data_IF_746243655938
#
_entry.id   IF_746243655938
#
_cell.length_a   1.000
_cell.length_b   1.000
_cell.length_c   1.000
_cell.angle_alpha   90.00
_cell.angle_beta   90.00
_cell.angle_gamma   90.00
#
_symmetry.space_group_name_H-M   'P 1'
#
loop_
_entity.id
_entity.type
_entity.pdbx_description
1 polymer ?
#
# COMPACT_ATOMS: atom_id res chain seq x y z
N UNK A 1 -9.47 -11.63 -5.94
CA UNK A 1 -8.72 -10.60 -5.82
C UNK A 1 -7.15 -10.54 -5.59
N UNK A 2 -6.26 -9.19 -6.51
CA UNK A 2 -4.94 -8.93 -6.78
C UNK A 2 -4.46 -8.62 -5.58
N UNK A 3 -5.27 -7.66 -4.45
CA UNK A 3 -4.71 -6.72 -3.31
C UNK A 3 -6.06 -6.22 -2.83
N UNK A 4 -5.72 -6.44 -1.26
CA UNK A 4 -6.49 -6.15 -0.19
C UNK A 4 -7.65 -4.55 -0.60
N UNK A 5 -7.33 -3.83 -1.78
CA UNK A 5 -8.16 -2.64 -1.70
C UNK A 5 -9.70 -2.89 -1.93
N UNK A 6 -9.90 -3.92 -2.68
CA UNK A 6 -11.31 -4.78 -2.80
C UNK A 6 -11.59 -5.79 -2.50
N UNK A 7 -11.72 -6.05 -1.14
CA UNK A 7 -11.55 -7.06 -0.29
C UNK A 7 -12.68 -7.76 0.34
N UNK A 8 -14.24 -7.31 0.06
CA UNK A 8 -15.05 -7.41 0.24
C UNK A 8 -15.85 -8.23 -0.32
N UNK A 9 -16.83 -9.31 -0.54
CA UNK A 9 -17.77 -9.93 -1.34
C UNK A 9 -19.35 -10.59 -0.16
N UNK A 10 -20.50 -10.71 -0.43
CA UNK A 10 -21.15 -10.84 0.21
C UNK A 10 -20.41 -11.94 1.67
N UNK A 11 -20.93 -11.62 2.52
CA UNK A 11 -20.17 -12.10 4.15
C UNK A 11 -19.18 -12.84 3.78
N UNK A 12 -18.31 -12.08 2.76
CA UNK A 12 -16.30 -12.31 3.21
C UNK A 12 -15.76 -11.09 3.33
N UNK A 13 -14.81 -11.05 3.97
CA UNK A 13 -13.97 -10.20 4.05
C UNK A 13 -12.25 -10.91 3.90
N UNK A 14 -11.11 -10.67 2.68
CA UNK A 14 -10.05 -10.43 2.88
C UNK A 14 -9.41 -10.00 4.31
N UNK A 15 -8.54 -9.83 4.60
CA UNK A 15 -7.63 -9.12 5.65
C UNK A 15 -6.07 -9.86 5.25
N UNK A 16 -5.79 -10.41 4.69
CA UNK A 16 -4.36 -10.72 4.40
C UNK A 16 -4.16 -11.68 3.22
N UNK A 17 -3.19 -11.38 2.47
CA UNK A 17 -2.56 -11.89 1.17
C UNK A 17 -1.49 -12.73 1.34
N UNK A 18 -1.17 -14.04 0.68
CA UNK A 18 0.14 -14.33 0.99
C UNK A 18 1.25 -13.55 0.42
N UNK A 19 0.44 -13.07 -0.97
CA UNK A 19 1.57 -12.11 -1.82
C UNK A 19 0.26 -11.13 -2.67
N UNK A 20 0.63 -10.11 -2.31
CA UNK A 20 0.31 -9.25 -3.25
C UNK A 20 0.72 -9.32 -4.80
N UNK A 21 -0.41 -8.41 -5.85
CA UNK A 21 -0.37 -9.29 -7.04
C UNK A 21 -0.34 -10.44 -7.76
N UNK A 22 -0.61 -11.61 -6.94
CA UNK A 22 -0.54 -12.48 -7.54
C UNK A 22 -2.29 -12.90 -7.30
N UNK A 23 -3.15 -13.87 -7.87
CA UNK A 23 -4.24 -14.18 -8.23
C UNK A 23 -4.74 -14.97 -6.59
N UNK A 24 -5.76 -14.59 -6.05
CA UNK A 24 -6.16 -14.81 -4.72
C UNK A 24 -7.51 -15.19 -4.69
N UNK A 25 -8.20 -16.01 -4.05
CA UNK A 25 -9.27 -16.52 -4.40
C UNK A 25 -10.04 -17.33 -2.64
N UNK A 26 -11.77 -17.03 -2.84
CA UNK A 26 -11.96 -17.54 -1.79
C UNK A 26 -13.22 -18.19 -2.29
N UNK A 27 -13.38 -19.51 -2.13
CA UNK A 27 -15.07 -20.14 -2.10
C UNK A 27 -15.47 -20.39 -1.22
N UNK A 28 -16.64 -19.73 -0.80
CA UNK A 28 -17.35 -20.03 0.37
C UNK A 28 -18.67 -20.84 -0.12
N UNK A 29 -18.92 -21.89 0.49
CA UNK A 29 -19.57 -23.01 0.03
C UNK A 29 -20.60 -23.02 1.48
N UNK A 30 -22.19 -23.18 1.73
CA UNK A 30 -22.79 -23.63 3.39
C UNK A 30 -23.86 -24.18 3.00
N UNK A 31 -24.54 -25.24 3.58
CA UNK A 31 -25.47 -26.09 3.59
C UNK A 31 -27.14 -25.59 3.22
N UNK A 32 -27.61 -24.48 3.90
CA UNK A 32 -28.55 -23.17 3.54
C UNK A 32 -28.38 -22.33 3.14
N UNK A 33 -29.49 -21.31 3.62
CA UNK A 33 -28.83 -20.07 3.84
C UNK A 33 -27.72 -19.94 5.04
N UNK A 34 -27.29 -18.59 5.04
CA UNK A 34 -26.06 -18.25 5.71
C UNK A 34 -26.06 -18.29 6.97
N UNK A 35 -27.20 -17.49 7.49
CA UNK A 35 -28.21 -17.15 9.01
C UNK A 35 -28.24 -18.49 9.92
N UNK A 36 -28.56 -19.81 8.73
CA UNK A 36 -29.46 -20.61 9.04
C UNK A 36 -27.79 -21.85 9.00
N UNK A 37 -27.04 -21.73 8.48
CA UNK A 37 -25.98 -22.80 7.80
C UNK A 37 -25.22 -23.76 8.85
N UNK A 38 -25.41 -24.81 9.09
CA UNK A 38 -24.56 -25.76 10.01
C UNK A 38 -22.79 -26.18 9.63
N UNK A 39 -22.89 -25.75 8.09
CA UNK A 39 -21.46 -26.23 7.69
C UNK A 39 -20.86 -25.15 7.02
N UNK A 40 -19.63 -24.64 7.35
CA UNK A 40 -19.15 -23.68 5.85
C UNK A 40 -17.96 -24.85 5.22
N UNK A 41 -18.00 -24.91 3.67
CA UNK A 41 -16.88 -25.17 3.33
C UNK A 41 -16.34 -24.35 2.71
N UNK A 42 -14.95 -23.76 2.75
CA UNK A 42 -14.19 -23.18 2.25
C UNK A 42 -12.68 -23.37 1.54
N UNK A 43 -12.51 -22.75 0.31
CA UNK A 43 -11.27 -23.34 -0.58
C UNK A 43 -10.64 -21.74 -0.60
N UNK A 44 -9.70 -21.50 -0.18
CA UNK A 44 -8.67 -20.59 -0.29
C UNK A 44 -7.47 -20.93 -1.07
N UNK A 45 -6.84 -19.82 -2.06
CA UNK A 45 -5.83 -19.55 -2.89
C UNK A 45 -4.93 -18.16 -2.65
N UNK A 46 -4.00 -17.92 -1.89
CA UNK A 46 -3.29 -16.87 -1.36
C UNK A 46 -4.04 -16.13 -0.19
N UNK A 47 -4.28 -16.48 0.93
CA UNK A 47 -4.95 -15.77 1.86
C UNK A 47 -4.10 -16.42 3.13
N UNK A 48 -4.09 -15.23 4.06
CA UNK A 48 -2.93 -15.68 5.35
C UNK A 48 -4.64 -15.19 6.38
N UNK A 49 -5.56 -14.53 6.16
CA UNK A 49 -6.55 -13.57 6.85
C UNK A 49 -7.31 -13.74 6.36
N UNK A 50 -8.73 -14.15 7.10
CA UNK A 50 -10.39 -14.45 6.43
C UNK A 50 -11.42 -14.00 7.05
N UNK A 51 -12.08 -12.95 7.03
CA UNK A 51 -13.39 -12.92 7.94
C UNK A 51 -14.73 -13.63 7.01
N UNK A 52 -15.20 -14.38 8.00
CA UNK A 52 -16.69 -14.86 7.11
C UNK A 52 -17.54 -14.04 7.98
N UNK A 53 -18.83 -13.93 7.84
CA UNK A 53 -19.85 -13.06 8.29
C UNK A 53 -19.78 -11.57 8.47
N UNK A 54 -20.26 -10.40 9.14
CA UNK A 54 -20.32 -8.93 9.04
C UNK A 54 -20.97 -8.88 10.84
N UNK A 55 -20.62 -7.62 11.32
CA UNK A 55 -20.78 -7.40 12.75
C UNK A 55 -22.79 -6.89 12.30
N UNK A 56 -23.57 -7.88 13.11
CA UNK A 56 -25.16 -7.60 13.33
C UNK A 56 -25.74 -8.52 12.33
N UNK A 57 -25.30 -9.55 11.40
CA UNK A 57 -25.77 -10.21 10.79
C UNK A 57 -25.70 -11.86 11.24
N UNK A 58 -26.39 -12.33 11.80
CA UNK A 58 -27.00 -13.61 12.43
C UNK A 58 -26.72 -14.60 12.14
N UNK A 59 -25.39 -15.70 12.75
CA UNK A 59 -25.40 -17.12 12.02
C UNK A 59 -25.91 -18.07 13.28
N UNK A 60 -26.09 -18.98 13.06
CA UNK A 60 -26.62 -20.21 13.55
C UNK A 60 -25.23 -20.95 14.71
N UNK A 61 -24.91 -20.92 16.15
CA UNK A 61 -24.61 -21.38 16.93
C UNK A 61 -23.84 -22.67 16.66
N UNK A 62 -22.78 -22.73 16.60
CA UNK A 62 -22.55 -24.56 16.77
C UNK A 62 -22.19 -24.81 15.08
N UNK A 63 -21.69 -24.00 14.04
CA UNK A 63 -21.64 -24.49 12.72
C UNK A 63 -20.55 -24.95 12.37
N UNK A 64 -20.18 -26.46 11.82
CA UNK A 64 -18.49 -26.86 11.47
C UNK A 64 -18.29 -25.71 10.67
N UNK A 65 -16.92 -25.63 10.62
CA UNK A 65 -15.86 -25.14 9.40
C UNK A 65 -14.96 -25.69 8.63
N UNK A 66 -15.05 -25.78 7.68
CA UNK A 66 -13.85 -27.05 6.58
C UNK A 66 -12.93 -25.82 5.92
N UNK A 67 -12.34 -25.54 6.19
CA UNK A 67 -11.22 -24.52 5.15
C UNK A 67 -9.89 -25.63 4.94
N UNK A 68 -9.53 -25.82 3.84
CA UNK A 68 -8.62 -26.26 2.79
C UNK A 68 -8.48 -27.64 3.41
N UNK A 69 -9.24 -28.52 3.39
CA UNK A 69 -9.41 -29.85 4.06
C UNK A 69 -9.26 -29.94 5.83
N UNK A 70 -8.91 -28.62 6.29
CA UNK A 70 -8.71 -28.72 7.92
C UNK A 70 -10.31 -28.53 8.50
N UNK A 71 -10.84 -29.42 9.27
CA UNK A 71 -11.84 -29.03 9.96
C UNK A 71 -11.43 -28.39 11.20
N UNK A 72 -12.60 -26.93 11.91
CA UNK A 72 -12.83 -26.27 12.93
C UNK A 72 -13.40 -26.48 13.47
N UNK A 73 -13.93 -26.72 14.75
CA UNK A 73 -15.12 -26.50 15.16
C UNK A 73 -16.03 -24.83 15.61
N UNK A 74 -16.99 -24.36 14.82
CA UNK A 74 -16.94 -22.71 15.34
C UNK A 74 -17.29 -22.21 16.65
N UNK A 75 -16.43 -21.51 17.14
CA UNK A 75 -16.62 -20.84 18.44
C UNK A 75 -18.03 -20.43 19.22
N UNK A 76 -18.82 -21.25 18.38
CA UNK A 76 -20.30 -20.15 19.03
C UNK A 76 -20.91 -18.25 18.48
N UNK A 77 -19.77 -18.47 17.38
CA UNK A 77 -19.82 -17.31 16.87
C UNK A 77 -21.48 -16.88 16.05
N UNK A 78 -21.78 -15.46 16.96
CA UNK A 78 -23.21 -15.27 16.66
C UNK A 78 -23.19 -13.98 15.47
N UNK A 79 -21.91 -13.85 15.28
CA UNK A 79 -22.32 -12.61 13.86
C UNK A 79 -21.00 -13.34 13.07
N UNK A 80 -19.96 -13.81 12.89
CA UNK A 80 -19.24 -14.08 12.04
C UNK A 80 -17.76 -14.94 13.14
N UNK A 81 -16.76 -15.25 12.21
CA UNK A 81 -15.84 -15.73 12.55
C UNK A 81 -14.41 -15.09 11.70
N UNK A 82 -13.34 -15.30 12.34
CA UNK A 82 -11.90 -14.56 11.74
C UNK A 82 -11.04 -15.96 11.53
N UNK A 83 -10.51 -16.56 10.40
CA UNK A 83 -9.58 -17.14 10.51
C UNK A 83 -8.55 -17.00 9.58
N UNK A 84 -7.06 -17.39 10.47
CA UNK A 84 -6.26 -16.93 10.43
C UNK A 84 -5.23 -18.02 10.06
N UNK A 85 -4.21 -17.56 8.91
CA UNK A 85 -3.32 -18.71 8.53
C UNK A 85 -1.80 -18.80 8.99
N UNK A 86 -0.95 -19.39 9.94
CA UNK A 86 0.14 -19.45 10.14
C UNK A 86 0.59 -21.02 9.69
N UNK A 87 1.80 -20.98 9.46
CA UNK A 87 2.82 -22.30 8.97
C UNK A 87 2.13 -23.14 8.14
N UNK A 88 1.45 -22.18 7.40
CA UNK A 88 0.42 -23.34 6.21
C UNK A 88 -0.86 -23.75 6.85
N UNK A 89 -1.37 -23.31 8.15
CA UNK A 89 -2.36 -24.17 9.09
C UNK A 89 -3.31 -22.94 9.35
N UNK A 90 -4.52 -22.90 9.20
CA UNK A 90 -5.91 -22.39 9.53
C UNK A 90 -5.78 -22.76 11.10
N UNK A 91 -6.65 -21.35 11.42
CA UNK A 91 -6.97 -21.62 12.98
C UNK A 91 -8.07 -20.27 13.03
N UNK A 92 -8.77 -20.17 14.06
CA UNK A 92 -9.90 -19.59 14.22
C UNK A 92 -8.57 -18.55 15.04
N UNK A 93 -8.98 -16.78 14.91
CA UNK A 93 -8.57 -15.85 15.49
C UNK A 93 -9.37 -15.96 16.65
N UNK A 94 -8.51 -15.27 17.98
CA UNK A 94 -9.62 -14.84 18.97
C UNK A 94 -9.92 -13.56 18.88
N UNK A 95 -10.92 -12.76 19.42
CA UNK A 95 -10.92 -11.15 19.42
C UNK A 95 -12.13 -10.64 18.35
N UNK A 96 -11.96 -8.98 18.03
CA UNK A 96 -12.86 -9.10 17.09
C UNK A 96 -12.88 -9.50 15.70
N UNK A 97 -13.74 -9.36 14.89
CA UNK A 97 -14.05 -9.73 13.87
C UNK A 97 -13.16 -8.85 12.76
N UNK A 98 -12.75 -7.68 12.93
CA UNK A 98 -11.75 -6.86 12.38
C UNK A 98 -10.69 -6.62 13.31
N UNK A 99 -10.35 -7.19 13.88
CA UNK A 99 -9.27 -6.88 14.69
C UNK A 99 -7.80 -6.33 14.31
N UNK A 100 -7.24 -5.07 14.28
CA UNK A 100 -6.01 -4.80 13.66
C UNK A 100 -5.29 -5.81 13.27
N UNK A 101 -4.33 -5.37 12.30
CA UNK A 101 -3.04 -6.60 12.08
C UNK A 101 -1.94 -5.95 13.32
N UNK A 102 -1.46 -7.12 13.71
CA UNK A 102 -0.26 -6.74 15.03
C UNK A 102 1.12 -6.53 13.66
N UNK A 103 2.01 -5.63 14.53
CA UNK A 103 3.12 -5.19 13.76
C UNK A 103 3.22 -4.60 12.25
N UNK A 104 4.15 -4.40 11.35
CA UNK A 104 4.31 -3.95 10.63
C UNK A 104 3.55 -4.68 9.12
N UNK A 105 2.98 -4.88 8.43
CA UNK A 105 2.06 -5.39 7.48
C UNK A 105 1.10 -4.90 6.85
N UNK A 106 1.08 -5.20 5.21
CA UNK A 106 0.09 -5.30 4.37
C UNK A 106 -1.08 -5.61 4.72
N UNK A 107 -2.22 -4.70 4.66
CA UNK A 107 -3.72 -4.20 5.68
C UNK A 107 -4.05 -3.57 4.29
N UNK A 108 -5.48 -4.15 4.65
CA UNK A 108 -7.37 -3.61 3.25
C UNK A 108 -6.39 -2.09 3.61
N UNK A 109 -6.28 -0.99 2.51
CA UNK A 109 -5.79 0.00 2.38
C UNK A 109 -4.86 0.72 2.71
N UNK A 110 -3.88 -0.48 2.94
CA UNK A 110 -2.63 -0.35 3.62
C UNK A 110 -1.21 -1.18 2.93
N UNK A 111 -1.46 -1.00 1.51
CA UNK A 111 -0.81 -2.73 0.79
C UNK A 111 -0.27 -1.85 0.03
N UNK A 112 -0.17 -0.85 -0.49
CA UNK A 112 0.46 -0.29 -1.96
C UNK A 112 -0.09 -0.75 -3.36
N UNK A 113 -0.09 -0.80 -4.61
CA UNK A 113 1.22 0.28 -4.73
C UNK A 113 1.29 1.71 -4.28
N UNK A 114 1.70 2.57 -5.29
CA UNK A 114 2.35 4.00 -5.10
C UNK A 114 1.02 4.56 -5.09
N UNK A 115 0.16 4.18 -6.29
CA UNK A 115 -1.30 5.04 -6.19
C UNK A 115 -2.59 4.81 -4.81
N UNK A 116 -2.18 3.86 -3.84
CA UNK A 116 -2.69 3.22 -2.97
C UNK A 116 -3.00 4.69 -2.38
N UNK A 117 -2.09 5.15 -1.93
CA UNK A 117 -2.30 6.56 -1.22
C UNK A 117 -3.07 7.93 -1.74
N UNK A 118 -3.30 7.46 -2.57
CA UNK A 118 -3.78 8.64 -3.70
C UNK A 118 -5.66 8.79 -3.43
N UNK A 119 -6.19 7.37 -3.04
CA UNK A 119 -7.54 6.66 -2.52
C UNK A 119 -8.34 7.27 -1.38
N UNK A 120 -7.01 8.11 -0.42
CA UNK A 120 -7.72 8.43 1.06
C UNK A 120 -6.96 9.81 1.28
N UNK A 121 -7.55 10.53 2.33
CA UNK A 121 -6.58 12.36 1.90
C UNK A 121 -5.22 12.10 1.97
N UNK A 122 -4.50 13.23 1.25
CA UNK A 122 -2.65 12.81 1.57
C UNK A 122 -2.96 14.63 1.31
N UNK A 123 -1.36 15.06 1.59
CA UNK A 123 -1.08 16.16 1.73
C UNK A 123 0.68 15.94 0.80
N UNK A 124 0.12 17.46 0.16
CA UNK A 124 1.76 17.27 -0.79
C UNK A 124 2.69 18.36 0.02
N UNK A 125 3.80 17.59 0.17
CA UNK A 125 5.06 18.46 1.16
C UNK A 125 6.14 18.69 -0.53
N UNK A 126 6.36 20.24 0.18
CA UNK A 126 6.83 20.98 -1.40
C UNK A 126 8.73 20.62 -0.64
N UNK A 127 9.65 20.57 -1.45
CA UNK A 127 10.73 20.90 -1.06
C UNK A 127 10.90 22.32 -0.60
N UNK A 128 11.93 22.70 0.30
CA UNK A 128 11.81 24.06 0.45
C UNK A 128 13.44 24.63 0.50
N UNK A 129 14.63 23.86 -0.30
CA UNK A 129 15.42 24.27 -0.29
C UNK A 129 15.96 23.57 -1.87
N UNK A 130 17.32 23.48 -2.36
CA UNK A 130 18.16 23.15 -3.67
C UNK A 130 18.46 21.36 -2.92
N UNK A 131 17.52 20.32 -3.71
CA UNK A 131 18.23 18.73 -4.08
C UNK A 131 19.89 19.42 -4.09
N UNK A 132 20.64 18.22 -3.67
CA UNK A 132 21.81 17.80 -3.55
C UNK A 132 22.30 17.96 -5.11
N UNK A 133 21.92 17.36 -5.90
CA UNK A 133 22.34 17.40 -7.66
C UNK A 133 21.54 18.29 -8.31
N UNK A 134 21.82 18.60 -9.16
CA UNK A 134 21.05 19.84 -9.92
C UNK A 134 19.82 19.24 -10.70
N UNK A 135 20.83 17.88 -11.17
CA UNK A 135 19.75 17.16 -12.17
C UNK A 135 18.40 16.23 -11.72
N UNK A 136 18.64 16.00 -10.29
CA UNK A 136 17.95 15.43 -9.39
C UNK A 136 16.89 16.70 -8.86
N UNK A 137 16.98 17.99 -8.71
CA UNK A 137 16.10 19.53 -8.73
C UNK A 137 15.69 19.61 -9.67
N UNK A 138 16.03 19.70 -10.69
CA UNK A 138 15.29 20.23 -12.49
C UNK A 138 13.62 18.61 -12.64
N UNK A 139 14.18 17.43 -12.19
CA UNK A 139 13.26 16.56 -12.18
C UNK A 139 12.30 16.60 -11.22
N UNK A 140 12.30 17.01 -9.78
CA UNK A 140 11.35 17.27 -8.60
C UNK A 140 10.32 18.23 -9.21
N UNK A 141 11.48 19.18 -9.72
CA UNK A 141 10.39 20.50 -10.21
C UNK A 141 9.63 20.27 -11.06
N UNK A 142 10.03 19.77 -12.41
CA UNK A 142 9.05 19.34 -13.50
C UNK A 142 8.09 18.43 -12.79
N UNK A 143 8.59 16.96 -11.87
CA UNK A 143 7.60 16.20 -11.70
C UNK A 143 6.61 16.39 -10.65
N UNK A 144 6.84 17.63 -10.10
CA UNK A 144 5.92 18.37 -8.76
C UNK A 144 4.90 18.86 -9.46
N UNK A 145 5.07 19.87 -10.59
CA UNK A 145 4.42 21.11 -11.37
C UNK A 145 3.57 19.49 -12.09
N UNK A 146 4.07 19.13 -12.54
CA UNK A 146 3.33 17.86 -13.39
C UNK A 146 2.09 16.69 -12.59
N UNK A 147 2.61 16.21 -11.55
CA UNK A 147 1.66 16.12 -10.94
C UNK A 147 0.49 16.74 -10.30
N UNK A 148 0.61 18.12 -9.89
CA UNK A 148 -0.21 18.88 -9.33
C UNK A 148 -0.99 19.70 -10.72
N UNK A 149 -0.59 19.56 -11.54
CA UNK A 149 -1.42 20.26 -13.25
C UNK A 149 -2.05 18.84 -13.32
N UNK A 150 -1.71 17.48 -13.06
CA UNK A 150 -2.31 16.26 -13.51
C UNK A 150 -3.48 15.88 -12.28
N UNK A 151 -3.43 16.48 -11.31
CA UNK A 151 -4.43 16.18 -10.53
C UNK A 151 -5.22 17.41 -10.75
N UNK A 152 -5.48 18.14 -11.17
CA UNK A 152 -6.16 19.66 -11.41
C UNK A 152 -6.88 18.81 -12.44
N UNK A 153 -6.60 18.29 -13.57
CA UNK A 153 -7.03 18.30 -14.77
C UNK A 153 -7.65 16.95 -15.25
N UNK A 154 -7.13 15.93 -13.96
CA UNK A 154 -7.90 14.48 -14.29
C UNK A 154 -8.83 14.38 -13.20
N UNK A 155 -8.63 14.80 -12.14
CA UNK A 155 -9.71 14.93 -10.48
C UNK A 155 -10.39 16.39 -9.85
N UNK A 156 -10.21 17.02 -11.05
CA UNK A 156 -10.89 18.28 -11.43
C UNK A 156 -10.60 18.61 -9.68
N UNK A 157 -9.68 18.47 -8.95
CA UNK A 157 -9.36 19.38 -7.50
C UNK A 157 -8.17 19.54 -7.01
N UNK A 158 -8.00 20.92 -6.23
CA UNK A 158 -6.47 21.25 -6.17
C UNK A 158 -5.99 20.47 -4.96
N UNK A 159 -4.79 19.83 -4.75
CA UNK A 159 -4.14 19.34 -4.20
C UNK A 159 -3.69 20.12 -3.09
N UNK A 160 -3.86 19.87 -1.63
CA UNK A 160 -3.76 20.32 -0.47
C UNK A 160 -1.96 20.41 -0.37
N UNK A 161 -1.37 21.66 0.22
CA UNK A 161 -0.05 21.70 -0.30
C UNK A 161 0.47 22.35 0.93
N UNK A 162 1.82 21.84 1.75
CA UNK A 162 2.80 22.78 2.51
C UNK A 162 4.11 22.43 2.14
N UNK A 163 4.36 23.20 2.62
CA UNK A 163 6.18 23.26 3.30
C UNK A 163 7.02 22.54 4.15
N UNK A 164 7.38 21.69 3.87
CA UNK A 164 8.35 20.75 5.03
C UNK A 164 8.27 21.09 6.12
N UNK A 165 8.56 22.44 6.42
CA UNK A 165 8.53 23.38 7.42
C UNK A 165 7.15 23.50 8.61
N UNK A 166 6.01 23.18 7.82
CA UNK A 166 4.86 24.01 8.17
C UNK A 166 4.21 22.54 8.40
N UNK A 167 4.43 21.56 7.89
CA UNK A 167 4.04 20.08 8.37
C UNK A 167 4.10 19.57 9.54
N UNK A 168 3.10 19.80 10.16
CA UNK A 168 2.72 19.33 12.08
C UNK A 168 2.39 17.55 12.29
N UNK A 169 2.80 17.37 13.37
CA UNK A 169 2.25 16.14 13.87
C UNK A 169 0.59 15.64 13.79
N UNK A 170 -0.18 17.37 13.87
CA UNK A 170 -1.23 16.70 13.52
C UNK A 170 -1.52 16.30 11.86
N UNK A 171 -0.54 16.91 10.85
CA UNK A 171 -0.95 16.80 9.47
C UNK A 171 -0.47 15.09 9.20
N UNK A 172 0.71 14.58 9.93
CA UNK A 172 1.39 13.30 10.31
C UNK A 172 0.08 12.33 10.41
N UNK A 173 -0.25 12.46 11.15
CA UNK A 173 -1.55 12.11 11.91
C UNK A 173 -2.93 11.53 11.00
N UNK A 174 -3.10 12.37 10.31
CA UNK A 174 -4.12 12.59 9.55
C UNK A 174 -4.13 12.83 7.78
N UNK A 175 -3.14 12.63 7.57
CA UNK A 175 -3.05 12.51 5.86
C UNK A 175 -1.81 11.32 5.76
N UNK A 176 -2.05 11.05 4.47
CA UNK A 176 -0.43 10.27 3.39
C UNK A 176 0.00 11.55 3.52
N UNK A 177 1.73 11.53 3.36
CA UNK A 177 2.20 12.38 3.11
C UNK A 177 3.13 12.31 1.61
N UNK A 178 2.65 13.36 0.61
CA UNK A 178 4.11 13.23 -0.59
C UNK A 178 4.70 14.14 -0.65
N UNK A 179 5.70 13.74 -0.06
CA UNK A 179 7.10 14.32 -0.42
C UNK A 179 8.02 14.28 -1.38
N UNK A 180 7.96 15.76 -1.88
CA UNK A 180 9.03 15.78 -3.00
C UNK A 180 10.61 16.36 -2.65
N UNK A 181 11.71 15.86 -3.31
CA UNK A 181 12.62 16.37 -3.31
C UNK A 181 13.64 15.22 -2.52
N UNK A 182 14.61 15.64 -1.71
CA UNK A 182 15.88 14.92 -0.79
C UNK A 182 16.09 15.38 0.24
N UNK A 183 16.87 14.34 0.94
CA UNK A 183 16.93 14.81 2.26
C UNK A 183 17.39 16.04 2.51
N UNK A 184 18.13 17.20 1.37
CA UNK A 184 19.42 17.99 1.51
C UNK A 184 17.66 19.24 1.19
N UNK A 185 16.70 19.03 0.44
CA UNK A 185 15.62 19.71 -0.04
C UNK A 185 14.41 19.55 0.62
N UNK A 186 14.43 18.64 1.62
CA UNK A 186 13.05 18.55 2.76
C UNK A 186 13.27 17.88 3.75
N UNK A 187 13.17 18.26 4.54
CA UNK A 187 13.32 17.82 6.25
C UNK A 187 12.26 16.44 6.54
N UNK A 188 11.28 16.62 6.22
CA UNK A 188 10.30 15.21 6.07
C UNK A 188 11.34 14.10 5.41
N UNK A 189 11.78 14.37 4.52
CA UNK A 189 12.20 13.05 3.96
C UNK A 189 13.71 12.91 4.59
N UNK A 190 14.25 14.14 5.22
CA UNK A 190 15.73 14.07 6.04
C UNK A 190 15.32 13.53 7.24
N UNK A 191 14.08 13.54 7.98
CA UNK A 191 13.84 12.44 8.69
C UNK A 191 13.29 11.16 8.99
N UNK A 192 12.31 10.85 7.73
CA UNK A 192 12.01 9.53 7.41
C UNK A 192 12.93 8.48 7.05
N UNK A 193 13.95 8.99 6.45
CA UNK A 193 15.03 8.22 5.30
C UNK A 193 15.57 7.27 6.06
N UNK A 194 16.23 7.21 7.44
CA UNK A 194 17.19 6.31 7.76
C UNK A 194 16.09 5.16 8.51
N UNK A 195 14.44 5.53 8.46
CA UNK A 195 13.48 4.51 8.60
C UNK A 195 13.13 3.07 8.09
N UNK A 196 13.32 4.31 6.16
CA UNK A 196 12.49 3.74 5.35
C UNK A 196 13.72 1.96 4.77
N UNK A 197 12.98 1.35 3.73
CA UNK A 197 13.59 0.09 3.17
C UNK A 197 14.82 0.93 2.07
N UNK A 198 15.49 1.65 2.18
CA UNK A 198 16.24 2.13 0.93
C UNK A 198 17.23 2.93 1.89
N UNK A 199 18.38 3.14 0.45
CA UNK A 199 19.61 3.90 1.09
C UNK A 199 19.41 4.75 -0.16
N UNK A 200 19.49 6.24 0.39
CA UNK A 200 19.82 7.16 -0.09
C UNK A 200 20.62 8.19 0.32
N UNK A 201 22.29 8.81 -0.05
CA UNK A 201 22.70 9.49 -0.24
C UNK A 201 23.63 10.13 -0.97
N UNK A 202 24.67 10.80 -0.72
CA UNK A 202 25.19 12.19 -1.54
C UNK A 202 26.07 11.07 -3.13
N UNK A 203 26.04 9.71 -2.60
CA UNK A 203 26.80 9.18 -4.05
C UNK A 203 25.98 8.00 -4.62
N UNK A 204 24.95 7.56 -3.70
CA UNK A 204 23.79 6.49 -4.61
C UNK A 204 22.45 6.49 -3.94
N UNK A 205 21.62 5.98 -4.83
CA UNK A 205 20.26 5.64 -4.48
C UNK A 205 20.78 4.05 -4.54
N UNK A 206 20.13 3.35 -3.51
CA UNK A 206 19.74 1.79 -3.07
C UNK A 206 18.86 1.22 -2.50
N UNK A 207 18.17 -0.01 -2.66
CA UNK A 207 16.45 -0.95 -2.83
C UNK A 207 17.10 -2.27 -2.93
N UNK A 208 17.44 -2.50 -1.32
CA UNK A 208 18.06 -4.49 -1.84
C UNK A 208 19.12 -4.23 -1.97
N UNK A 209 19.31 -5.05 -3.44
CA UNK A 209 20.18 -5.31 -4.02
C UNK A 209 20.35 -4.54 -5.58
N UNK A 210 19.37 -3.37 -5.77
CA UNK A 210 19.55 -2.69 -6.61
C UNK A 210 20.22 -0.80 -6.30
N UNK A 211 21.17 -0.78 -6.82
CA UNK A 211 21.52 0.54 -6.66
C UNK A 211 21.95 1.14 -8.03
N UNK A 212 22.05 2.66 -7.93
CA UNK A 212 22.30 3.55 -8.73
C UNK A 212 22.98 5.00 -8.31
N UNK A 213 23.46 5.22 -9.25
CA UNK A 213 24.44 6.82 -8.79
C UNK A 213 22.95 8.02 -8.67
N UNK A 214 23.57 8.66 -7.36
CA UNK A 214 22.27 9.37 -6.92
C UNK A 214 22.27 10.81 -7.29
N UNK A 215 23.58 11.13 -8.34
CA UNK A 215 23.42 12.00 -9.20
C UNK A 215 22.51 12.09 -10.22
N UNK A 216 21.98 11.06 -10.88
CA UNK A 216 21.46 10.52 -12.17
C UNK A 216 20.02 10.01 -11.95
N UNK A 217 19.95 9.62 -10.39
CA UNK A 217 18.77 8.39 -10.07
C UNK A 217 17.90 9.38 -8.92
N UNK A 218 16.78 8.94 -8.45
CA UNK A 218 15.77 9.32 -7.78
C UNK A 218 14.98 8.31 -7.06
N UNK A 219 14.49 7.86 -6.30
CA UNK A 219 13.78 6.87 -5.63
C UNK A 219 12.07 7.64 -5.23
N UNK A 220 11.39 7.04 -6.35
CA UNK A 220 9.81 6.87 -5.78
C UNK A 220 9.84 5.72 -4.77
N UNK A 221 8.88 5.86 -3.75
CA UNK A 221 8.55 4.99 -2.85
C UNK A 221 6.96 4.82 -2.24
N UNK A 222 6.17 3.76 -1.63
CA UNK A 222 5.50 4.53 -0.85
C UNK A 222 5.61 3.63 0.54
N UNK A 223 5.42 3.89 1.09
CA UNK A 223 5.79 3.12 2.93
C UNK A 223 4.83 3.64 3.85
N UNK A 224 4.65 2.71 5.01
CA UNK A 224 3.84 3.03 5.89
C UNK A 224 4.72 4.22 6.35
N UNK A 225 4.06 5.06 7.02
CA UNK A 225 5.07 6.25 7.13
C UNK A 225 5.47 6.10 8.44
N UNK A 226 6.99 6.37 9.06
CA UNK A 226 7.77 6.03 10.14
C UNK A 226 7.76 7.49 11.10
N UNK A 227 7.01 8.56 10.53
CA UNK A 227 7.29 9.60 11.51
C UNK A 227 5.47 8.99 12.24
N UNK A 228 4.56 8.53 11.63
CA UNK A 228 3.32 8.48 12.04
C UNK A 228 3.15 7.48 13.69
N UNK A 229 2.68 8.34 14.43
CA UNK A 229 2.66 7.72 15.66
C UNK A 229 1.20 6.96 16.40
N UNK A 230 0.44 7.07 15.26
CA UNK A 230 -0.83 5.77 15.07
C UNK A 230 -1.05 5.38 16.18
N UNK A 231 -1.79 5.24 16.95
CA UNK A 231 -2.35 4.86 18.62
C UNK A 231 -1.90 3.04 17.62
N UNK A 232 -2.19 2.10 18.98
CA UNK A 232 -2.18 0.99 19.11
C UNK A 232 -3.55 0.40 17.71
N UNK A 233 -3.28 -0.59 16.86
CA UNK A 233 -4.39 -0.84 16.34
C UNK A 233 -4.98 0.18 15.15
N UNK A 234 -3.52 0.95 15.21
CA UNK A 234 -4.43 2.05 13.60
C UNK A 234 -3.30 1.78 12.79
N UNK A 235 -3.41 1.36 11.54
CA UNK A 235 -2.28 1.46 10.03
C UNK A 235 -1.86 2.87 10.01
N UNK A 236 -0.90 3.16 10.08
CA UNK A 236 0.11 4.50 9.82
C UNK A 236 -0.33 5.16 8.48
N UNK A 237 -0.84 6.19 8.21
CA UNK A 237 -0.52 7.05 6.77
C UNK A 237 0.25 6.51 6.09
N UNK A 238 0.35 6.74 5.14
CA UNK A 238 2.03 6.37 3.78
C UNK A 238 2.53 7.86 4.12
N UNK A 239 3.80 7.72 3.48
CA UNK A 239 5.10 8.39 3.39
C UNK A 239 4.74 7.92 1.52
N UNK A 240 5.01 8.75 0.96
CA UNK A 240 5.50 8.69 -0.75
C UNK A 240 6.69 9.65 -1.13
N UNK A 241 7.20 9.24 -1.52
CA UNK A 241 8.41 10.09 -2.24
C UNK A 241 8.20 10.23 -3.43
N UNK A 242 8.79 11.40 -3.83
CA UNK A 242 8.70 11.67 -5.60
C UNK A 242 7.47 11.16 -6.33
N UNK A 243 7.26 11.41 -5.90
CA UNK A 243 5.60 10.69 -7.43
C UNK A 243 3.81 10.69 -6.62
N UNK A 244 3.37 11.22 -7.69
CA UNK A 244 1.89 11.42 -8.14
C UNK A 244 1.12 10.08 -8.34
N UNK A 245 -0.38 9.89 -8.85
CA UNK A 245 -0.61 9.15 -9.82
C UNK A 245 -0.05 8.42 -10.81
N UNK A 246 0.60 7.06 -11.50
CA UNK A 246 1.74 6.78 -12.10
C UNK A 246 0.70 6.65 -13.04
N UNK A 247 -0.27 6.71 -13.59
CA UNK A 247 -0.51 6.67 -14.79
C UNK A 247 -0.73 7.92 -15.29
N UNK A 248 -0.34 7.90 -16.72
CA UNK A 248 -0.16 9.68 -17.29
C UNK A 248 -0.69 9.83 -18.68
N UNK A 249 -0.42 10.59 -19.62
CA UNK A 249 -1.36 11.31 -20.36
C UNK A 249 -1.59 9.87 -21.31
N UNK A 250 -0.44 8.75 -21.98
CA UNK A 250 -0.98 7.75 -22.67
C UNK A 250 -2.36 7.09 -21.95
N UNK A 251 -2.74 7.18 -20.86
CA UNK A 251 -3.73 6.30 -20.27
C UNK A 251 -4.98 6.99 -20.61
N UNK A 252 -4.65 8.76 -20.84
CA UNK A 252 -6.15 9.43 -20.86
C UNK A 252 -7.29 8.93 -21.82
N UNK A 253 -6.81 7.81 -22.90
CA UNK A 253 -7.65 7.49 -23.86
C UNK A 253 -8.83 6.80 -23.08
N UNK A 254 -8.93 6.17 -21.99
CA UNK A 254 -9.98 6.02 -21.10
C UNK A 254 -9.69 5.32 -19.75
N UNK A 255 -10.67 5.38 -18.75
CA UNK A 255 -10.98 5.31 -17.44
C UNK A 255 -10.25 3.79 -17.25
N UNK A 256 -10.28 3.24 -17.86
CA UNK A 256 -9.80 1.57 -17.59
C UNK A 256 -8.58 1.77 -17.53
N UNK A 257 -8.09 2.46 -18.21
CA UNK A 257 -5.96 2.54 -18.39
C UNK A 257 -5.66 3.66 -17.40
N UNK A 258 -6.05 3.80 -16.66
CA UNK A 258 -6.14 4.64 -15.29
C UNK A 258 -5.87 3.86 -14.41
N UNK A 259 -4.70 3.04 -14.13
CA UNK A 259 -4.42 2.00 -13.32
C UNK A 259 -2.92 2.21 -12.79
N UNK A 260 -2.30 1.99 -11.85
CA UNK A 260 -1.17 1.94 -11.11
C UNK A 260 0.16 1.01 -12.22
N UNK A 261 1.06 1.77 -12.51
CA UNK A 261 1.80 2.05 -13.52
C UNK A 261 3.25 1.64 -12.94
N UNK A 262 3.50 2.27 -11.63
CA UNK A 262 4.24 1.43 -10.66
C UNK A 262 4.40 0.85 -9.50
N UNK A 263 5.09 0.02 -9.27
CA UNK A 263 4.86 -0.51 -8.17
C UNK A 263 5.27 -0.52 -6.52
N UNK A 264 5.66 -0.46 -5.64
CA UNK A 264 5.71 0.07 -4.40
C UNK A 264 7.07 0.89 -4.13
N UNK A 265 8.13 0.57 -4.92
CA UNK A 265 9.10 1.40 -5.07
C UNK A 265 9.78 1.20 -6.90
N UNK A 266 10.45 2.34 -7.23
CA UNK A 266 10.74 2.42 -8.50
C UNK A 266 12.41 3.27 -8.16
N UNK A 267 13.39 3.24 -8.78
CA UNK A 267 14.86 3.65 -8.90
C UNK A 267 14.39 4.30 -10.31
N UNK A 268 14.36 6.14 -10.53
CA UNK A 268 14.35 6.56 -12.22
C UNK A 268 15.67 7.13 -11.89
N UNK A 269 15.99 6.98 -13.66
CA UNK A 269 17.37 7.47 -14.06
C UNK A 269 16.52 8.67 -15.06
N UNK A 270 17.10 10.13 -14.18
CA UNK A 270 17.11 11.20 -14.67
C UNK A 270 17.41 11.89 -16.05
N UNK A 271 18.61 11.18 -16.61
CA UNK A 271 19.08 11.71 -17.89
C UNK A 271 18.24 11.36 -19.01
N UNK A 272 17.19 10.18 -18.58
CA UNK A 272 16.41 9.97 -20.13
C UNK A 272 14.77 11.10 -19.47
N UNK A 273 14.38 12.03 -20.18
CA UNK A 273 13.27 12.74 -20.03
C UNK A 273 11.94 11.83 -19.73
N UNK A 274 11.74 12.61 -19.13
CA UNK A 274 9.70 11.95 -18.51
C UNK A 274 8.97 11.98 -20.00
N UNK A 275 7.98 11.13 -20.09
CA UNK A 275 7.26 11.51 -21.34
C UNK A 275 6.06 10.93 -20.79
N UNK A 276 4.64 11.07 -21.81
CA UNK A 276 3.67 10.27 -21.65
C UNK A 276 3.11 9.00 -21.27
N UNK A 277 4.34 7.84 -20.71
CA UNK A 277 4.27 7.00 -20.22
C UNK A 277 5.04 6.65 -18.85
N UNK A 278 6.04 7.22 -18.54
CA UNK A 278 6.70 7.22 -17.60
C UNK A 278 7.77 8.61 -16.95
N UNK A 279 7.52 8.58 -16.08
CA UNK A 279 8.52 9.86 -15.12
C UNK A 279 10.44 9.85 -15.51
N UNK A 280 10.80 9.21 -16.55
CA UNK A 280 12.24 9.26 -16.65
C UNK A 280 12.60 7.51 -17.10
N UNK A 281 13.55 7.42 -16.90
CA UNK A 281 13.96 6.35 -16.76
C UNK A 281 13.73 4.82 -16.28
N UNK A 282 13.38 4.14 -16.00
CA UNK A 282 12.68 2.78 -14.94
C UNK A 282 14.15 2.33 -14.81
N UNK A 283 15.24 1.94 -13.86
CA UNK A 283 16.32 1.22 -14.20
C UNK A 283 16.10 0.05 -13.02
N UNK A 284 15.14 0.16 -11.73
CA UNK A 284 14.49 -1.05 -11.00
C UNK A 284 13.15 -0.85 -10.18
N UNK A 285 12.40 -1.48 -10.43
CA UNK A 285 11.42 -1.16 -9.75
C UNK A 285 10.51 -2.50 -9.33
N UNK A 286 10.24 -3.09 -7.90
CA UNK A 286 9.88 -4.08 -7.36
C UNK A 286 8.46 -3.75 -6.26
N UNK A 287 7.95 -4.59 -5.65
CA UNK A 287 7.08 -4.32 -4.50
C UNK A 287 7.97 -4.81 -3.23
N UNK A 288 7.27 -3.91 -2.52
CA UNK A 288 7.95 -4.97 -0.94
C UNK A 288 6.63 -6.16 -0.73
N UNK A 289 7.39 -6.91 0.40
CA UNK A 289 6.63 -8.18 0.43
C UNK A 289 5.59 -7.61 1.92
N UNK A 290 4.75 -8.68 1.81
CA UNK A 290 3.81 -8.39 2.61
C UNK A 290 3.89 -8.19 4.66
N UNK A 291 5.35 -7.95 4.86
CA UNK A 291 5.44 -7.32 5.60
C UNK A 291 6.31 -5.74 5.77
N UNK A 292 6.35 -5.57 4.73
CA UNK A 292 6.89 -4.09 4.17
C UNK A 292 8.52 -4.68 3.68
N UNK A 293 8.86 -5.45 3.58
CA UNK A 293 10.36 -5.88 3.56
C UNK A 293 10.79 -6.26 2.21
N UNK A 294 11.59 -5.40 1.72
CA UNK A 294 12.49 -5.54 0.52
C UNK A 294 12.67 -7.08 0.16
N UNK A 295 12.69 -7.42 -1.10
CA UNK A 295 12.42 -8.83 -2.08
C UNK A 295 13.44 -8.98 -2.09
N UNK A 296 14.07 -10.26 -1.49
CA UNK A 296 15.22 -10.56 -2.37
C UNK A 296 15.18 -10.99 -3.77
N UNK A 297 15.40 -11.13 -4.46
CA UNK A 297 15.43 -11.44 -5.77
C UNK A 297 14.88 -12.95 -6.29
N UNK A 298 13.47 -13.09 -6.97
CA UNK A 298 13.04 -13.82 -7.23
C UNK A 298 13.84 -14.94 -8.53
N UNK A 299 14.65 -15.97 -7.97
CA UNK A 299 14.63 -16.69 -9.05
C UNK A 299 13.46 -16.84 -10.73
#
# INVERSE_FOLDING_TARGET
TRTLRYTRAPYLRANGLERHWEDSRVDLHFDSDFSSAKAFSIETKNLTDLTVGEPGLAMTPGATISIDGTELANPNAKEGFRLVKADGKWSLASGDLFAPAEGLKKTPGRQGPVDDAFMEPFLVVLPEGECRHPAVGEWVDYELHHFLRRWREVFRGEARVKKASEVTAEDIGRYHLVCWGDAASNAIIAKALPQLPLKWDAAKVAVGSQSADAKSHVPILIYPNPLDKAGPGTAPHYLVLNSGPTFRENDDRNNSQQNPKLPDWAIIDVTVAPNDKTPGGITAADFFDEAWQVQAKHD
#
